data_IF_893608977128
#
_entry.id   IF_893608977128
#
_cell.length_a   1.000
_cell.length_b   1.000
_cell.length_c   1.000
_cell.angle_alpha   90.00
_cell.angle_beta   90.00
_cell.angle_gamma   90.00
#
_symmetry.space_group_name_H-M   'P 1'
#
loop_
_entity.id
_entity.type
_entity.pdbx_description
1 polymer ?
#
# COMPACT_ATOMS: atom_id res chain seq x y z
N UNK A 1 2.67 -23.10 2.93
CA UNK A 1 3.09 -22.15 2.05
C UNK A 1 3.03 -22.61 0.92
N UNK A 2 2.05 -22.57 -0.04
CA UNK A 2 2.38 -22.71 -1.44
C UNK A 2 2.21 -21.10 -1.87
N UNK A 3 3.60 -21.68 -2.90
CA UNK A 3 3.23 -20.29 -4.20
C UNK A 3 2.26 -19.80 -4.79
N UNK A 4 1.87 -18.98 -4.56
CA UNK A 4 1.07 -18.17 -5.58
C UNK A 4 1.45 -18.28 -6.71
N UNK A 5 1.66 -19.48 -7.47
CA UNK A 5 1.61 -19.16 -8.57
C UNK A 5 1.06 -18.70 -9.55
N UNK A 6 1.06 -17.86 -10.71
CA UNK A 6 0.82 -16.54 -11.58
C UNK A 6 -0.60 -17.33 -11.61
N UNK A 7 -1.18 -18.41 -11.87
CA UNK A 7 -2.55 -19.28 -12.59
C UNK A 7 -3.33 -17.94 -13.34
N UNK A 8 -3.60 -17.05 -12.87
CA UNK A 8 -4.68 -16.02 -13.13
C UNK A 8 -3.88 -14.93 -14.33
N UNK A 9 -2.98 -14.73 -14.48
CA UNK A 9 -2.57 -13.93 -15.67
C UNK A 9 -1.52 -15.19 -16.11
N UNK A 10 -1.55 -14.90 -17.62
CA UNK A 10 -0.94 -15.80 -18.61
C UNK A 10 0.01 -14.95 -19.69
N UNK A 11 1.33 -14.65 -19.53
CA UNK A 11 1.97 -13.83 -20.48
C UNK A 11 1.37 -14.27 -21.79
N UNK A 12 0.67 -13.66 -22.55
CA UNK A 12 0.40 -14.01 -24.01
C UNK A 12 1.24 -13.09 -25.07
N UNK A 13 1.94 -12.06 -24.80
CA UNK A 13 3.01 -10.99 -25.61
C UNK A 13 4.15 -11.31 -24.62
N UNK A 14 5.51 -10.95 -25.34
CA UNK A 14 6.23 -10.40 -24.57
C UNK A 14 7.44 -10.14 -25.53
N UNK A 15 7.74 -8.90 -25.63
CA UNK A 15 8.97 -8.31 -26.55
C UNK A 15 9.77 -7.14 -25.92
N UNK A 16 10.22 -7.66 -24.88
CA UNK A 16 11.55 -6.77 -25.04
C UNK A 16 10.95 -5.88 -23.37
N UNK A 17 10.41 -4.92 -24.05
CA UNK A 17 9.77 -3.67 -22.95
C UNK A 17 8.53 -4.05 -22.72
N UNK A 18 8.04 -4.73 -23.40
CA UNK A 18 6.85 -4.83 -23.34
C UNK A 18 5.69 -6.18 -23.18
N UNK A 19 5.68 -5.85 -22.35
CA UNK A 19 5.01 -7.47 -22.04
C UNK A 19 2.76 -7.48 -21.79
N UNK A 20 2.35 -8.32 -22.10
CA UNK A 20 0.60 -8.44 -22.19
C UNK A 20 0.02 -9.43 -21.83
N UNK A 21 -0.09 -9.48 -20.26
CA UNK A 21 -1.20 -11.07 -19.52
C UNK A 21 -2.26 -10.93 -20.21
N UNK A 22 -3.06 -11.63 -20.44
CA UNK A 22 -4.51 -12.17 -20.66
C UNK A 22 -4.80 -13.06 -19.40
N UNK A 23 -5.75 -11.94 -18.67
CA UNK A 23 -6.17 -12.77 -17.48
C UNK A 23 -7.43 -14.28 -17.96
N UNK A 24 -6.61 -15.03 -17.31
CA UNK A 24 -7.22 -16.29 -17.18
C UNK A 24 -8.25 -17.01 -15.77
N UNK A 25 -9.27 -17.04 -16.04
CA UNK A 25 -10.64 -17.03 -15.08
C UNK A 25 -10.94 -16.27 -13.86
N UNK A 26 -11.56 -16.80 -12.98
CA UNK A 26 -11.79 -15.95 -11.35
C UNK A 26 -10.47 -15.67 -10.84
N UNK A 27 -9.83 -14.82 -10.07
CA UNK A 27 -8.85 -15.41 -8.84
C UNK A 27 -9.76 -16.15 -7.54
N UNK A 28 -9.22 -16.75 -6.95
CA UNK A 28 -9.54 -17.21 -5.89
C UNK A 28 -9.14 -15.88 -4.97
N UNK A 29 -10.51 -15.78 -4.06
CA UNK A 29 -10.87 -14.71 -3.42
C UNK A 29 -10.17 -14.29 -2.30
N UNK A 30 -9.09 -15.02 -2.15
CA UNK A 30 -7.04 -15.33 -1.37
C UNK A 30 -6.63 -14.27 -2.03
N UNK A 31 -6.54 -13.83 -3.38
CA UNK A 31 -5.68 -13.07 -4.03
C UNK A 31 -6.10 -11.78 -4.51
N UNK A 32 -7.68 -11.25 -4.14
CA UNK A 32 -7.98 -10.17 -3.83
C UNK A 32 -7.92 -9.31 -3.29
N UNK A 33 -7.82 -7.96 -3.63
CA UNK A 33 -7.35 -6.48 -2.43
C UNK A 33 -8.20 -5.35 -3.28
N UNK A 34 -8.71 -5.07 -1.85
CA UNK A 34 -9.58 -3.95 -2.18
C UNK A 34 -8.43 -2.75 -2.38
N UNK A 35 -8.60 -1.45 -3.42
CA UNK A 35 -7.79 -0.25 -3.28
C UNK A 35 -8.77 0.62 -2.82
N UNK A 36 -8.03 1.88 -1.99
CA UNK A 36 -9.35 2.37 -1.43
C UNK A 36 -8.29 3.81 -1.59
N UNK A 37 -8.79 4.81 -2.07
CA UNK A 37 -8.26 6.14 -2.68
C UNK A 37 -7.87 6.73 -4.24
N UNK A 38 -6.27 7.27 -4.69
CA UNK A 38 -6.09 7.42 -5.44
C UNK A 38 -4.66 7.72 -6.09
N UNK A 39 -4.24 7.04 -7.36
CA UNK A 39 -2.62 7.05 -7.88
C UNK A 39 -1.86 5.71 -7.67
N UNK A 40 -2.37 4.85 -7.02
CA UNK A 40 -1.68 3.20 -7.06
C UNK A 40 -2.48 2.59 -8.36
N UNK A 41 -3.60 2.87 -8.45
CA UNK A 41 -4.79 2.09 -9.61
C UNK A 41 -3.79 1.83 -11.00
N UNK A 42 -2.73 2.70 -11.65
CA UNK A 42 -1.97 2.62 -12.75
C UNK A 42 -1.23 1.36 -12.77
N UNK A 43 -0.50 1.36 -11.71
CA UNK A 43 0.59 0.36 -11.51
C UNK A 43 0.72 -0.53 -9.91
N UNK A 44 0.07 -0.99 -9.31
CA UNK A 44 0.01 -1.47 -7.59
C UNK A 44 0.02 -3.17 -8.85
N UNK A 45 -1.19 -3.10 -9.49
CA UNK A 45 -0.77 -4.82 -10.08
C UNK A 45 0.59 -5.01 -10.42
N UNK A 46 1.25 -4.70 -11.16
CA UNK A 46 2.76 -4.56 -12.11
C UNK A 46 3.18 -4.89 -10.91
N UNK A 47 3.25 -4.01 -9.61
CA UNK A 47 4.43 -4.02 -8.25
C UNK A 47 4.39 -5.07 -7.88
N UNK A 48 3.14 -5.81 -7.71
CA UNK A 48 2.38 -6.79 -7.01
C UNK A 48 2.54 -8.26 -8.31
N UNK A 49 3.29 -7.77 -9.23
CA UNK A 49 3.62 -9.28 -10.05
C UNK A 49 2.47 -9.78 -10.40
N UNK A 50 1.29 -9.04 -10.85
CA UNK A 50 0.37 -9.72 -11.31
C UNK A 50 -0.53 -11.01 -10.07
N UNK A 51 0.07 -11.06 -9.13
CA UNK A 51 -0.30 -11.71 -7.67
C UNK A 51 -1.69 -11.69 -7.03
N UNK A 52 -1.57 -10.84 -7.39
CA UNK A 52 -3.53 -9.89 -6.51
C UNK A 52 -4.12 -9.10 -7.66
N UNK A 53 -5.50 -9.82 -7.29
CA UNK A 53 -6.43 -8.84 -8.58
C UNK A 53 -6.92 -7.47 -7.20
N UNK A 54 -6.60 -6.57 -8.48
CA UNK A 54 -7.06 -4.93 -7.46
C UNK A 54 -8.23 -4.91 -7.87
N UNK A 55 -9.32 -4.74 -6.78
CA UNK A 55 -10.71 -4.07 -6.58
C UNK A 55 -10.40 -2.41 -6.65
N UNK A 56 -11.46 -1.71 -7.39
CA UNK A 56 -11.21 -0.37 -6.99
C UNK A 56 -12.50 0.60 -7.78
N UNK A 57 -13.10 1.44 -7.22
CA UNK A 57 -14.12 2.38 -7.89
C UNK A 57 -13.38 3.27 -8.85
N UNK A 58 -13.52 3.21 -10.22
CA UNK A 58 -13.20 4.44 -10.88
C UNK A 58 -13.78 5.21 -11.24
N UNK A 59 -14.01 6.58 -10.90
CA UNK A 59 -14.48 7.61 -11.49
C UNK A 59 -14.76 7.50 -13.24
N UNK A 60 -15.78 6.91 -13.45
CA UNK A 60 -16.32 6.38 -14.81
C UNK A 60 -16.33 5.02 -15.97
N UNK A 61 -16.20 3.57 -15.09
CA UNK A 61 -16.30 2.53 -15.72
C UNK A 61 -17.30 1.93 -15.19
N UNK A 62 -18.17 2.68 -16.08
CA UNK A 62 -20.26 1.95 -15.57
C UNK A 62 -20.61 0.97 -14.38
N UNK A 63 -21.53 1.48 -13.69
CA UNK A 63 -22.00 0.44 -12.71
C UNK A 63 -21.71 0.27 -11.34
N UNK A 64 -21.04 1.25 -10.73
CA UNK A 64 -21.48 1.96 -9.19
C UNK A 64 -20.88 2.90 -9.00
N UNK A 65 -21.56 3.69 -8.22
CA UNK A 65 -20.86 5.33 -7.55
C UNK A 65 -19.65 5.64 -7.86
N UNK A 66 -19.30 6.34 -8.73
CA UNK A 66 -18.16 7.05 -9.35
C UNK A 66 -17.65 7.93 -7.82
N UNK A 67 -16.86 7.72 -6.85
CA UNK A 67 -16.34 8.94 -6.11
C UNK A 67 -16.25 7.46 -4.26
N UNK A 68 -17.31 6.70 -4.36
CA UNK A 68 -17.02 5.81 -3.25
C UNK A 68 -15.32 5.38 -3.01
N UNK A 69 -14.92 5.15 -4.34
CA UNK A 69 -13.43 4.41 -3.77
C UNK A 69 -12.29 5.28 -3.08
N UNK A 70 -13.33 6.62 -2.71
CA UNK A 70 -12.24 7.67 -2.01
C UNK A 70 -11.92 7.05 -0.51
N UNK A 71 -13.18 7.35 -0.05
CA UNK A 71 -14.00 7.44 1.56
C UNK A 71 -13.99 6.07 2.42
N UNK A 72 -12.97 6.06 3.34
CA UNK A 72 -13.21 4.86 4.15
C UNK A 72 -14.35 4.71 4.30
N UNK A 73 -15.14 5.61 4.93
CA UNK A 73 -16.30 4.93 5.72
C UNK A 73 -17.50 4.52 4.65
N UNK A 74 -16.99 5.02 3.22
CA UNK A 74 -18.44 4.74 2.78
C UNK A 74 -18.37 3.13 2.40
N UNK A 75 -17.49 2.18 2.62
CA UNK A 75 -17.60 1.10 2.74
C UNK A 75 -18.46 0.44 4.07
N UNK A 76 -19.21 -0.88 4.21
CA UNK A 76 -19.54 -1.08 5.35
C UNK A 76 -18.64 -2.58 6.07
N UNK A 77 -18.41 -2.69 6.98
CA UNK A 77 -17.72 -3.46 7.52
C UNK A 77 -18.04 -5.04 6.70
N UNK A 78 -18.96 -5.34 6.10
CA UNK A 78 -19.16 -7.00 5.12
C UNK A 78 -18.56 -6.86 3.91
N UNK A 79 -18.29 -5.78 3.40
CA UNK A 79 -17.73 -5.68 2.23
C UNK A 79 -16.39 -5.41 2.23
N UNK A 80 -15.78 -4.39 3.43
CA UNK A 80 -14.34 -4.82 3.92
C UNK A 80 -13.79 -6.33 4.16
N UNK A 81 -15.05 -7.05 4.64
CA UNK A 81 -14.25 -8.41 5.91
C UNK A 81 -14.35 -9.58 4.30
N UNK A 82 -14.89 -8.60 3.15
CA UNK A 82 -14.91 -9.84 1.79
C UNK A 82 -13.21 -9.79 0.97
N UNK A 83 -12.20 -9.37 1.84
CA UNK A 83 -10.83 -8.42 1.64
C UNK A 83 -9.92 -9.49 2.03
N UNK A 84 -8.96 -10.03 1.83
CA UNK A 84 -7.92 -10.82 2.74
C UNK A 84 -7.15 -8.80 2.92
N UNK A 85 -6.50 -8.15 2.02
CA UNK A 85 -6.32 -6.92 2.29
C UNK A 85 -6.83 -5.75 1.33
N UNK A 86 -6.50 -4.50 2.11
CA UNK A 86 -6.97 -3.36 1.60
C UNK A 86 -5.41 -2.05 1.57
N UNK A 87 -5.36 -1.67 0.33
CA UNK A 87 -4.47 -0.75 -0.14
C UNK A 87 -4.95 0.80 0.14
N UNK A 88 -4.34 1.34 1.17
CA UNK A 88 -5.05 2.72 1.24
C UNK A 88 -3.74 3.61 0.66
N UNK A 89 -3.89 4.85 -0.19
CA UNK A 89 -3.26 5.34 -0.18
C UNK A 89 -4.21 6.67 -1.13
N UNK A 90 -3.50 8.26 -0.68
CA UNK A 90 -4.41 9.17 -0.83
C UNK A 90 -5.88 8.77 -0.76
N UNK A 91 -6.68 8.87 0.48
CA UNK A 91 -7.65 8.31 1.10
C UNK A 91 -8.06 9.61 1.51
N UNK A 92 -9.71 9.23 1.57
CA UNK A 92 -10.28 10.26 2.24
C UNK A 92 -11.42 9.77 3.26
N UNK A 93 -12.59 10.91 4.29
CA UNK A 93 -13.13 10.27 4.89
C UNK A 93 -14.50 11.41 4.90
N UNK A 94 -15.69 10.81 5.73
CA UNK A 94 -15.85 11.89 5.66
C UNK A 94 -16.22 11.81 7.37
N UNK A 95 -15.89 11.47 8.29
CA UNK A 95 -15.82 10.88 9.43
C UNK A 95 -14.62 10.24 9.93
N UNK A 96 -13.17 10.81 10.68
CA UNK A 96 -12.34 10.45 10.75
C UNK A 96 -12.96 9.45 11.55
N UNK A 97 -13.28 9.84 12.42
CA UNK A 97 -13.34 8.33 13.88
C UNK A 97 -13.97 7.22 13.69
N UNK A 98 -14.82 7.26 12.55
CA UNK A 98 -15.53 6.08 11.97
C UNK A 98 -14.94 5.45 10.96
N UNK A 99 -14.11 6.57 10.38
CA UNK A 99 -13.03 4.79 9.53
C UNK A 99 -11.83 4.67 10.02
N UNK A 100 -11.06 5.28 11.13
CA UNK A 100 -10.53 4.55 12.00
C UNK A 100 -10.98 3.48 12.60
N UNK A 101 -12.22 3.60 12.87
CA UNK A 101 -12.94 2.45 13.91
C UNK A 101 -13.44 1.50 13.21
N UNK A 102 -13.91 1.68 11.64
CA UNK A 102 -13.91 0.58 10.70
C UNK A 102 -12.39 -0.26 10.10
N UNK A 103 -11.41 0.72 10.01
CA UNK A 103 -10.47 0.21 9.59
C UNK A 103 -9.64 -0.15 10.74
N UNK A 104 -9.92 -0.13 11.96
CA UNK A 104 -9.63 -1.34 13.04
C UNK A 104 -10.25 -2.67 13.57
N UNK A 105 -11.73 -2.44 13.17
CA UNK A 105 -12.24 -3.75 13.04
C UNK A 105 -12.07 -4.60 12.23
N UNK A 106 -11.57 -3.87 10.79
CA UNK A 106 -11.33 -4.77 9.73
C UNK A 106 -9.53 -5.98 10.19
N UNK A 107 -9.01 -5.00 10.95
CA UNK A 107 -7.73 -5.39 10.98
C UNK A 107 -7.45 -6.49 12.78
N UNK A 108 -8.36 -5.69 13.38
CA UNK A 108 -8.62 -6.99 14.55
C UNK A 108 -9.49 -8.15 14.49
N UNK A 109 -10.05 -7.98 13.43
CA UNK A 109 -10.65 -9.29 12.71
C UNK A 109 -9.77 -10.61 11.63
N UNK A 110 -8.87 -10.10 11.53
CA UNK A 110 -7.82 -10.72 10.69
C UNK A 110 -7.52 -9.74 9.21
N UNK A 111 -7.88 -8.98 9.14
CA UNK A 111 -7.34 -8.10 8.17
C UNK A 111 -5.78 -7.87 7.76
N UNK A 112 -5.26 -7.30 6.92
CA UNK A 112 -4.04 -6.49 6.21
C UNK A 112 -4.20 -5.81 5.68
N UNK A 113 -3.94 -4.51 6.29
CA UNK A 113 -4.33 -2.85 5.95
C UNK A 113 -2.90 -2.42 5.23
N UNK A 114 -2.69 -2.13 4.15
CA UNK A 114 -1.64 -1.64 3.50
C UNK A 114 -1.65 -0.34 3.74
N UNK A 115 -0.87 0.85 4.39
CA UNK A 115 -1.08 2.13 4.05
C UNK A 115 0.44 3.33 3.43
N UNK A 116 0.16 3.53 2.57
CA UNK A 116 1.08 4.97 2.45
C UNK A 116 0.87 6.52 2.65
N UNK A 117 0.83 6.74 3.60
CA UNK A 117 0.16 8.18 3.95
C UNK A 117 0.52 9.57 2.97
N UNK A 118 1.68 8.87 2.42
CA UNK A 118 2.60 10.21 1.62
C UNK A 118 1.50 10.96 0.89
N UNK A 119 0.70 10.34 0.52
CA UNK A 119 -0.57 11.22 -0.44
C UNK A 119 -1.50 12.11 0.23
N UNK A 120 -1.42 11.92 1.56
CA UNK A 120 -2.09 12.70 2.87
C UNK A 120 -1.39 13.62 3.19
N UNK A 121 -0.17 13.76 2.79
CA UNK A 121 0.41 14.98 3.56
C UNK A 121 0.35 16.35 3.26
N UNK A 122 -0.48 16.69 2.19
CA UNK A 122 -0.96 17.92 1.49
C UNK A 122 -1.83 18.15 1.65
N UNK A 123 -2.72 19.61 1.82
CA UNK A 123 -4.03 19.45 1.42
C UNK A 123 -4.59 19.98 2.97
N UNK A 124 -5.89 20.59 2.98
CA UNK A 124 -6.52 21.18 4.16
C UNK A 124 -7.00 19.36 4.61
N UNK A 125 -8.22 19.33 4.00
CA UNK A 125 -9.36 18.36 4.14
C UNK A 125 -8.73 16.71 5.08
N UNK A 126 -7.69 16.29 4.69
CA UNK A 126 -7.65 15.03 4.71
C UNK A 126 -6.17 15.13 5.01
N UNK A 127 -5.43 16.17 5.51
CA UNK A 127 -4.21 16.08 5.48
C UNK A 127 -3.66 15.27 7.47
N UNK A 128 -2.43 14.58 6.76
CA UNK A 128 -2.17 13.64 8.39
C UNK A 128 -0.84 13.91 8.46
N UNK A 129 -0.15 15.43 8.28
CA UNK A 129 1.23 15.56 8.50
C UNK A 129 1.03 16.29 10.27
N UNK A 130 1.38 15.77 10.82
CA UNK A 130 1.94 15.46 12.36
C UNK A 130 0.46 15.53 13.26
N UNK A 131 -0.15 14.57 12.27
CA UNK A 131 -0.85 14.12 13.15
C UNK A 131 -1.24 12.48 13.75
N UNK A 132 -2.16 12.37 14.52
CA UNK A 132 -2.43 10.72 14.70
C UNK A 132 -3.17 9.75 14.18
N UNK A 133 -3.18 8.57 13.28
CA UNK A 133 -4.32 8.09 12.58
C UNK A 133 -3.92 6.72 12.75
N UNK A 134 -4.78 5.90 12.81
CA UNK A 134 -4.74 4.50 13.79
C UNK A 134 -3.76 4.28 14.68
N UNK A 135 -3.61 5.26 16.02
CA UNK A 135 -2.46 5.10 16.72
C UNK A 135 -1.18 5.55 16.15
N UNK A 136 -0.70 5.70 14.82
CA UNK A 136 0.30 5.84 14.49
C UNK A 136 0.52 7.56 14.44
N UNK A 137 1.26 8.33 14.69
CA UNK A 137 1.73 9.74 14.44
C UNK A 137 2.59 9.64 13.23
N UNK A 138 2.33 10.47 12.40
CA UNK A 138 2.41 10.54 10.24
C UNK A 138 3.18 12.13 10.63
N UNK A 139 4.04 11.51 9.60
CA UNK A 139 4.88 12.68 9.93
C UNK A 139 5.84 13.30 8.23
N UNK A 140 5.50 13.95 7.99
CA UNK A 140 6.90 14.66 6.08
C UNK A 140 8.19 14.51 6.99
N UNK A 141 8.71 13.95 6.04
CA UNK A 141 10.27 13.96 6.56
C UNK A 141 10.79 14.09 4.98
N UNK A 142 12.04 14.23 4.72
CA UNK A 142 12.73 14.24 3.65
C UNK A 142 13.21 12.72 3.62
N UNK A 143 12.98 11.94 2.03
CA UNK A 143 13.79 10.19 2.09
C UNK A 143 15.24 10.46 2.39
N UNK A 144 15.66 9.20 2.64
CA UNK A 144 17.72 9.44 2.30
C UNK A 144 17.94 9.13 1.16
N UNK A 145 18.79 10.08 0.76
CA UNK A 145 19.42 9.89 -0.71
C UNK A 145 19.49 8.19 -1.36
N UNK A 146 20.04 7.43 -0.24
CA UNK A 146 20.14 5.45 -0.60
C UNK A 146 19.55 5.24 0.33
N UNK A 147 19.23 4.12 0.73
CA UNK A 147 19.34 3.45 2.12
C UNK A 147 18.66 1.94 1.28
N UNK A 148 18.96 0.85 2.14
CA UNK A 148 18.85 -0.66 1.93
C UNK A 148 18.13 -0.93 2.95
N UNK A 149 16.63 -1.75 2.42
CA UNK A 149 16.14 -2.45 3.42
C UNK A 149 16.71 -3.77 3.70
N UNK A 150 16.41 -4.37 5.06
CA UNK A 150 17.00 -5.52 5.43
C UNK A 150 15.51 -6.35 5.61
N UNK A 151 14.81 -7.22 5.32
CA UNK A 151 13.63 -7.49 5.62
C UNK A 151 13.90 -9.93 5.25
N UNK A 152 13.66 -10.32 6.84
CA UNK A 152 13.74 -11.48 6.48
C UNK A 152 15.44 -11.81 6.59
N UNK A 153 16.02 -12.97 5.62
CA UNK A 153 16.99 -13.22 5.33
C UNK A 153 17.88 -12.00 3.90
N UNK A 154 17.01 -11.16 3.49
CA UNK A 154 17.47 -10.53 2.45
C UNK A 154 17.77 -8.96 2.88
N UNK A 155 18.47 -8.56 1.87
CA UNK A 155 18.54 -7.29 1.43
C UNK A 155 18.66 -6.56 0.38
N UNK A 156 17.51 -5.40 0.41
CA UNK A 156 17.13 -5.17 -0.74
C UNK A 156 17.81 -3.47 -1.24
N UNK A 157 18.00 -3.39 -2.23
CA UNK A 157 18.45 -2.29 -2.87
C UNK A 157 17.87 -1.33 -3.29
N UNK A 158 17.37 -0.20 -2.41
CA UNK A 158 15.92 0.80 -3.41
C UNK A 158 17.16 1.78 -4.23
N UNK A 159 16.22 2.10 -4.80
CA UNK A 159 16.99 3.30 -6.32
C UNK A 159 17.01 4.40 -5.62
N UNK A 160 17.91 5.76 -5.60
CA UNK A 160 18.07 6.98 -4.99
C UNK A 160 16.42 7.95 -4.93
N UNK A 161 16.25 8.59 -3.76
CA UNK A 161 15.11 8.58 -3.38
C UNK A 161 15.47 10.72 -4.21
N UNK A 162 14.98 10.86 -5.68
CA UNK A 162 15.32 12.23 -5.61
C UNK A 162 14.04 12.71 -6.53
N UNK A 163 13.54 13.97 -6.30
CA UNK A 163 12.02 14.42 -7.06
C UNK A 163 12.62 14.66 -8.42
N UNK A 164 11.62 14.31 -9.23
CA UNK A 164 11.77 15.13 -10.69
C UNK A 164 12.61 15.75 -11.34
N UNK A 165 12.86 16.93 -10.53
CA UNK A 165 13.27 18.57 -10.67
C UNK A 165 14.70 17.99 -10.23
N UNK A 166 15.41 16.61 -9.81
CA UNK A 166 16.87 16.74 -9.07
C UNK A 166 16.73 16.95 -7.53
N UNK A 167 15.53 17.22 -7.14
CA UNK A 167 15.57 17.86 -5.70
C UNK A 167 15.34 17.33 -4.30
N UNK A 168 15.13 17.07 -3.02
CA UNK A 168 14.23 16.43 -1.95
C UNK A 168 13.27 15.88 -2.16
N UNK A 169 13.31 14.15 -1.86
CA UNK A 169 12.13 13.75 -2.24
C UNK A 169 11.15 13.30 -0.87
N UNK A 170 9.63 13.81 -0.83
CA UNK A 170 9.70 13.91 0.68
C UNK A 170 8.66 12.94 0.46
N UNK A 171 7.87 12.60 2.07
CA UNK A 171 6.63 12.06 1.85
C UNK A 171 6.79 11.18 3.56
N UNK A 172 6.07 9.94 4.03
CA UNK A 172 5.30 9.88 5.32
C UNK A 172 6.49 9.13 5.88
N UNK A 173 6.75 9.43 7.43
CA UNK A 173 7.40 8.37 8.40
C UNK A 173 6.46 8.34 9.44
N UNK A 174 6.84 7.34 10.03
CA UNK A 174 5.45 6.85 11.15
C UNK A 174 6.32 6.85 12.46
N UNK A 175 5.53 6.78 13.52
CA UNK A 175 6.03 6.30 15.07
C UNK A 175 4.68 5.51 15.97
N UNK A 176 4.94 4.77 16.47
CA UNK A 176 3.57 4.17 17.09
C UNK A 176 3.12 5.14 18.35
N UNK A 177 2.13 5.61 18.27
CA UNK A 177 1.12 6.23 19.60
C UNK A 177 0.45 6.18 19.95
N UNK A 178 1.20 4.69 21.20
CA UNK A 178 1.09 3.71 22.23
C UNK A 178 0.70 2.39 21.32
N UNK A 179 1.50 1.04 22.07
CA UNK A 179 1.14 -0.06 21.09
C UNK A 179 2.70 -0.36 20.76
N UNK A 180 3.09 -1.17 19.73
CA UNK A 180 4.09 -1.60 19.30
C UNK A 180 4.00 -1.68 17.76
N UNK A 181 4.86 -0.88 17.04
CA UNK A 181 5.57 -1.10 15.88
C UNK A 181 6.51 -1.80 15.61
N UNK A 182 6.50 -2.66 14.66
CA UNK A 182 8.06 -3.77 14.57
C UNK A 182 8.78 -2.86 12.89
N UNK A 183 9.31 -2.06 13.55
CA UNK A 183 10.67 -1.18 12.72
C UNK A 183 11.39 -2.15 11.66
N UNK A 184 10.96 -2.05 10.59
CA UNK A 184 11.34 -3.02 9.31
C UNK A 184 12.44 -1.87 8.66
N UNK A 185 12.38 -0.51 8.35
CA UNK A 185 13.43 -0.26 7.89
C UNK A 185 12.71 1.47 8.76
N UNK A 186 13.97 1.91 8.79
CA UNK A 186 14.14 3.42 9.27
C UNK A 186 15.22 4.43 9.13
N UNK A 187 14.59 5.79 8.60
CA UNK A 187 16.00 6.88 8.16
C UNK A 187 15.72 8.14 9.64
N UNK A 188 16.97 8.41 10.19
CA UNK A 188 17.07 9.73 10.87
C UNK A 188 15.92 8.86 12.32
N UNK A 189 16.04 7.93 12.94
CA UNK A 189 15.27 7.95 13.87
C UNK A 189 13.76 7.69 13.71
N UNK A 190 13.36 7.40 12.31
CA UNK A 190 11.95 7.80 11.65
C UNK A 190 11.59 6.40 11.24
N UNK A 191 10.50 5.75 11.45
CA UNK A 191 10.02 4.44 10.33
C UNK A 191 9.37 4.69 9.34
N UNK A 192 10.06 3.87 8.13
CA UNK A 192 9.65 4.18 6.79
C UNK A 192 9.07 3.07 6.63
N UNK A 193 9.35 1.86 6.93
CA UNK A 193 8.15 0.89 7.15
C UNK A 193 8.28 0.27 8.15
N UNK A 194 6.95 -0.35 8.80
CA UNK A 194 6.64 -0.35 10.24
C UNK A 194 5.53 -1.56 9.56
N UNK A 195 5.29 -2.53 10.68
CA UNK A 195 4.16 -3.41 11.13
C UNK A 195 3.80 -3.26 12.13
N UNK A 196 2.49 -3.36 12.47
CA UNK A 196 1.58 -3.37 13.62
C UNK A 196 0.87 -4.36 13.70
N UNK A 197 0.69 -5.00 14.76
CA UNK A 197 0.03 -6.04 14.96
C UNK A 197 -1.01 -5.84 15.49
N UNK A 198 -2.44 -5.96 15.30
CA UNK A 198 -3.67 -5.55 16.34
C UNK A 198 -5.13 -6.76 16.03
N UNK A 199 -5.30 -7.37 17.37
CA UNK A 199 -5.99 -8.60 16.93
C UNK A 199 -5.19 -9.94 16.16
N UNK A 200 -5.99 -9.99 15.24
CA UNK A 200 -6.02 -11.06 14.63
C UNK A 200 -5.05 -10.67 13.12
N UNK A 201 -4.61 -9.79 12.76
CA UNK A 201 -4.40 -8.72 11.88
C UNK A 201 -3.15 -8.09 11.78
N UNK A 202 -3.17 -7.44 11.19
CA UNK A 202 -1.87 -6.13 10.75
C UNK A 202 -2.01 -5.18 10.04
N UNK A 203 -1.65 -3.81 10.39
CA UNK A 203 -1.11 -2.58 9.64
C UNK A 203 -0.06 -2.90 8.76
N UNK A 204 0.40 -2.71 7.90
CA UNK A 204 2.12 -2.78 6.94
C UNK A 204 1.74 -0.94 6.70
N UNK A 205 2.94 -0.16 7.46
CA UNK A 205 2.99 1.17 6.59
C UNK A 205 3.96 1.30 5.92
N UNK A 206 3.93 2.16 4.55
CA UNK A 206 4.98 2.44 4.04
C UNK A 206 5.39 3.34 3.53
N UNK A 207 6.29 3.60 3.66
CA UNK A 207 6.58 5.79 3.56
C UNK A 207 7.54 5.95 2.09
N UNK A 208 7.62 7.03 2.21
CA UNK A 208 7.62 8.03 0.58
C UNK A 208 7.14 7.80 -0.33
N UNK A 209 5.99 6.94 -0.52
CA UNK A 209 5.01 6.78 -1.79
C UNK A 209 6.06 5.64 -2.59
N UNK A 210 6.66 4.46 -2.02
CA UNK A 210 7.43 3.60 -2.19
C UNK A 210 6.89 2.46 -3.71
N UNK A 211 5.47 2.61 -3.45
CA UNK A 211 4.93 1.87 -4.63
C UNK A 211 4.93 2.94 -6.01
N UNK A 212 5.05 3.66 -6.10
CA UNK A 212 5.59 4.49 -7.31
C UNK A 212 7.09 4.69 -7.31
N UNK A 213 7.52 5.11 -6.57
CA UNK A 213 8.80 4.93 -6.52
C UNK A 213 9.56 3.05 -7.43
N UNK A 214 8.81 2.05 -6.71
CA UNK A 214 8.69 1.17 -7.26
C UNK A 214 8.79 0.84 -8.62
N UNK A 215 7.67 1.18 -9.18
CA UNK A 215 6.82 1.67 -10.23
C UNK A 215 7.41 2.55 -11.27
N UNK A 216 7.91 3.07 -11.33
CA UNK A 216 8.52 4.20 -11.48
C UNK A 216 10.41 4.24 -12.40
N UNK A 217 11.13 3.62 -11.06
CA UNK A 217 12.63 3.61 -11.50
C UNK A 217 12.91 1.94 -11.96
N UNK A 218 11.75 1.08 -11.94
CA UNK A 218 11.60 -0.27 -12.49
C UNK A 218 11.98 -1.09 -11.48
N UNK A 219 12.61 -0.97 -10.43
CA UNK A 219 13.09 -1.69 -9.26
C UNK A 219 13.04 -2.91 -8.87
N UNK A 220 13.59 -4.13 -9.64
CA UNK A 220 13.03 -5.18 -9.25
C UNK A 220 12.99 -5.03 -7.53
N UNK A 221 14.60 -5.12 -7.17
CA UNK A 221 14.31 -5.58 -5.44
C UNK A 221 12.88 -4.55 -4.29
N UNK A 222 12.86 -3.44 -4.82
CA UNK A 222 11.73 -2.96 -4.50
C UNK A 222 10.30 -3.48 -4.59
N UNK A 223 10.11 -3.81 -5.92
CA UNK A 223 8.99 -4.85 -5.84
C UNK A 223 9.24 -6.00 -5.59
N UNK A 224 10.40 -6.46 -4.80
CA UNK A 224 10.50 -7.83 -4.90
C UNK A 224 9.82 -7.65 -2.99
N UNK A 225 10.59 -6.45 -2.38
CA UNK A 225 10.47 -5.72 -1.05
C UNK A 225 8.68 -5.69 -0.58
N UNK A 226 8.05 -4.85 -1.25
CA UNK A 226 6.71 -5.15 -1.10
C UNK A 226 5.98 -6.17 -1.04
N UNK A 227 5.76 -7.21 -2.49
CA UNK A 227 5.75 -8.37 -2.13
C UNK A 227 6.13 -9.11 -0.66
N UNK A 228 7.51 -9.34 -0.67
CA UNK A 228 7.57 -10.17 0.76
C UNK A 228 7.26 -9.44 1.86
N UNK A 229 6.95 -8.41 2.13
CA UNK A 229 5.90 -7.45 3.16
C UNK A 229 4.76 -8.11 3.02
N UNK A 230 4.68 -8.66 2.09
CA UNK A 230 3.16 -9.07 1.78
C UNK A 230 2.26 -10.24 1.58
N UNK A 231 3.60 -11.21 1.77
CA UNK A 231 3.80 -12.62 2.57
C UNK A 231 3.64 -13.39 0.27
N UNK A 232 3.71 -12.55 -0.35
CA UNK A 232 3.31 -12.84 -1.78
C UNK A 232 4.79 -14.12 -2.45
N UNK A 233 5.64 -13.93 -1.72
CA UNK A 233 7.30 -15.27 -1.84
C UNK A 233 7.20 -15.77 -1.38
#
# INVERSE_FOLDING_TARGET
>A
FRSLDSAYYTTVFDSGSTRIYARNGTPPDRSRALYIGTGWHHYLEDVLDFKVKLDYDILGAGRLNAGRSLYIDSYSPRELKAYPRIFLFNFRWHDRNRAESILRDYVENGGTLIIDASGNLDGVLYNLDNTIFLNTTIQRSPAPIKFNVKYGNRTYTLSNFVSEDGGVWYGATYSAFGGEMNTVSESGGRTIIGIQRIGRGKIIWIGYNLVFHAFYYKNSDEKELIRDLLGLI
#
